data_IF_300457363385
#
_entry.id   IF_300457363385
#
_cell.length_a   1.000
_cell.length_b   1.000
_cell.length_c   1.000
_cell.angle_alpha   90.00
_cell.angle_beta   90.00
_cell.angle_gamma   90.00
#
_symmetry.space_group_name_H-M   'P 1'
#
loop_
_entity.id
_entity.type
_entity.pdbx_description
1 polymer ?
#
# COMPACT_ATOMS: atom_id res chain seq x y z
N UNK A 1 -77.49 -15.53 -8.13
CA UNK A 1 -77.11 -15.07 -9.60
C UNK A 1 -75.39 -14.26 -9.59
N UNK A 2 -74.86 -14.75 -10.51
CA UNK A 2 -74.72 -14.79 -12.05
C UNK A 2 -73.28 -14.02 -12.10
N UNK A 3 -71.78 -14.89 -12.15
CA UNK A 3 -70.98 -14.35 -12.88
C UNK A 3 -71.17 -14.10 -14.27
N UNK A 4 -69.90 -13.11 -14.73
CA UNK A 4 -69.45 -13.35 -16.17
C UNK A 4 -68.03 -13.45 -15.77
N UNK A 5 -67.37 -14.70 -16.53
CA UNK A 5 -65.95 -14.30 -16.78
C UNK A 5 -65.69 -13.90 -18.43
N UNK A 6 -64.05 -13.18 -17.83
CA UNK A 6 -63.33 -13.31 -19.33
C UNK A 6 -62.65 -11.96 -19.08
N UNK A 7 -61.44 -12.08 -18.96
CA UNK A 7 -60.17 -10.85 -19.35
C UNK A 7 -58.81 -11.80 -20.09
N UNK A 8 -59.21 -11.88 -21.60
CA UNK A 8 -58.02 -12.45 -21.87
C UNK A 8 -56.52 -11.75 -21.79
N UNK A 9 -55.46 -12.51 -21.50
CA UNK A 9 -54.28 -11.78 -21.84
C UNK A 9 -53.72 -11.42 -22.88
N UNK A 10 -53.24 -10.05 -22.57
CA UNK A 10 -52.73 -9.89 -24.23
C UNK A 10 -51.12 -9.48 -24.18
N UNK A 11 -50.36 -10.89 -24.98
CA UNK A 11 -49.20 -11.06 -24.58
C UNK A 11 -48.31 -9.79 -25.83
N UNK A 12 -47.47 -9.20 -25.22
CA UNK A 12 -46.55 -7.93 -25.33
C UNK A 12 -45.91 -8.37 -27.05
N UNK A 13 -45.69 -7.44 -27.89
CA UNK A 13 -44.85 -7.80 -29.41
C UNK A 13 -43.42 -8.37 -28.80
N UNK A 14 -43.06 -8.93 -29.28
CA UNK A 14 -41.30 -8.85 -30.01
C UNK A 14 -40.83 -7.65 -30.10
N UNK A 15 -39.79 -7.73 -29.68
CA UNK A 15 -38.34 -6.43 -29.50
C UNK A 15 -38.17 -6.14 -30.75
N UNK A 16 -37.97 -5.33 -31.78
CA UNK A 16 -37.49 -5.17 -32.79
C UNK A 16 -36.06 -5.62 -33.29
N UNK A 17 -35.75 -6.48 -34.66
CA UNK A 17 -34.36 -6.97 -34.75
C UNK A 17 -33.61 -5.50 -35.41
N UNK A 18 -32.39 -5.93 -34.49
CA UNK A 18 -31.28 -4.85 -34.97
C UNK A 18 -30.59 -5.21 -36.44
N UNK A 19 -30.98 -4.56 -37.51
CA UNK A 19 -30.05 -4.04 -38.86
C UNK A 19 -28.87 -3.99 -38.59
N UNK A 20 -28.17 -5.05 -39.35
CA UNK A 20 -26.54 -4.68 -39.20
C UNK A 20 -25.76 -3.77 -40.03
N UNK A 21 -24.98 -3.08 -39.14
CA UNK A 21 -24.07 -1.66 -40.01
C UNK A 21 -22.90 -1.83 -40.95
N UNK A 22 -23.09 -1.07 -41.74
CA UNK A 22 -22.10 -1.12 -42.22
C UNK A 22 -20.43 -1.40 -42.59
N UNK A 23 -19.79 -1.78 -43.69
CA UNK A 23 -18.95 -2.24 -43.09
C UNK A 23 -18.09 -0.96 -42.96
N UNK A 24 -16.86 -1.10 -42.11
CA UNK A 24 -16.13 0.54 -42.83
C UNK A 24 -14.72 -0.17 -43.50
N UNK A 25 -14.53 1.16 -44.38
CA UNK A 25 -13.06 0.82 -45.72
C UNK A 25 -12.01 0.27 -44.60
N UNK A 26 -11.51 -0.20 -45.61
CA UNK A 26 -10.38 -0.74 -45.47
C UNK A 26 -9.00 -0.22 -44.97
N UNK A 27 -8.31 -0.77 -44.09
CA UNK A 27 -7.31 -0.43 -43.61
C UNK A 27 -6.29 -1.24 -43.93
N UNK A 28 -5.36 -0.59 -45.14
CA UNK A 28 -4.32 -2.07 -45.72
C UNK A 28 -3.23 -1.51 -44.42
N UNK A 29 -3.01 -2.71 -44.41
CA UNK A 29 -1.45 -3.03 -43.58
C UNK A 29 -0.30 -2.76 -44.08
N UNK A 30 0.82 -2.60 -43.44
CA UNK A 30 1.78 -3.51 -44.76
C UNK A 30 2.16 -4.51 -44.64
N UNK A 31 2.87 -5.07 -45.78
CA UNK A 31 3.38 -6.34 -46.11
C UNK A 31 4.02 -7.41 -45.63
N UNK A 32 4.21 -8.51 -45.13
CA UNK A 32 5.00 -9.54 -44.32
C UNK A 32 4.95 -10.17 -42.88
N UNK A 33 4.21 -10.81 -43.17
CA UNK A 33 4.00 -12.21 -41.98
C UNK A 33 3.21 -12.97 -42.61
N UNK A 34 3.36 -14.24 -42.42
CA UNK A 34 2.97 -15.69 -43.09
C UNK A 34 1.38 -15.95 -41.83
N UNK A 35 0.48 -16.42 -42.68
CA UNK A 35 -0.88 -16.62 -41.81
C UNK A 35 -0.39 -17.40 -40.93
N UNK A 36 -1.33 -18.01 -39.93
CA UNK A 36 -0.95 -18.56 -38.64
C UNK A 36 -2.64 -19.76 -38.91
N UNK A 37 -2.31 -20.87 -38.96
CA UNK A 37 -3.32 -22.39 -39.18
C UNK A 37 -4.37 -21.83 -37.90
N UNK A 38 -5.36 -21.96 -38.70
CA UNK A 38 -6.56 -21.87 -37.76
C UNK A 38 -6.80 -23.16 -37.11
N UNK A 39 -7.80 -23.15 -35.59
CA UNK A 39 -8.26 -24.36 -34.56
C UNK A 39 -9.03 -25.07 -36.25
N UNK A 40 -8.49 -26.43 -36.16
CA UNK A 40 -9.22 -27.76 -36.71
C UNK A 40 -10.24 -28.18 -35.47
N UNK A 41 -10.99 -28.77 -36.01
CA UNK A 41 -12.18 -28.62 -34.97
C UNK A 41 -11.75 -30.26 -34.45
N UNK A 42 -12.21 -30.83 -33.29
CA UNK A 42 -12.45 -32.08 -32.70
C UNK A 42 -13.65 -32.90 -32.35
N UNK A 43 -13.87 -33.51 -33.08
CA UNK A 43 -15.03 -34.37 -32.82
C UNK A 43 -14.96 -35.51 -31.74
N UNK A 44 -15.93 -35.54 -31.16
CA UNK A 44 -16.29 -36.99 -30.20
C UNK A 44 -15.91 -38.22 -29.79
N UNK A 45 -15.32 -38.16 -28.22
CA UNK A 45 -15.98 -39.52 -27.96
C UNK A 45 -14.03 -40.61 -28.20
N UNK A 46 -13.96 -40.40 -26.89
CA UNK A 46 -13.30 -41.75 -26.04
C UNK A 46 -13.38 -41.87 -24.53
N UNK A 47 -13.84 -42.32 -23.64
CA UNK A 47 -13.46 -42.73 -22.45
C UNK A 47 -12.31 -42.75 -22.12
N UNK A 48 -11.51 -41.92 -20.84
CA UNK A 48 -10.28 -42.99 -20.07
C UNK A 48 -11.40 -43.32 -19.12
N UNK A 49 -11.03 -44.28 -18.58
CA UNK A 49 -11.01 -44.74 -17.20
C UNK A 49 -9.46 -44.58 -16.00
N UNK A 50 -10.50 -43.93 -15.11
CA UNK A 50 -9.15 -43.71 -13.89
C UNK A 50 -8.66 -44.42 -13.69
N UNK A 51 -7.14 -44.54 -13.80
CA UNK A 51 -5.79 -45.45 -12.81
C UNK A 51 -6.62 -45.26 -11.08
N UNK A 52 -5.93 -46.26 -11.16
CA UNK A 52 -6.29 -46.45 -9.00
C UNK A 52 -5.15 -45.53 -8.44
N UNK A 53 -5.87 -44.94 -7.27
CA UNK A 53 -4.70 -44.17 -6.56
C UNK A 53 -3.23 -44.92 -5.69
N UNK A 54 -2.66 -44.39 -6.21
CA UNK A 54 -1.63 -45.53 -5.09
C UNK A 54 -0.98 -44.15 -3.92
N UNK A 55 -1.07 -44.88 -2.44
CA UNK A 55 -0.83 -44.06 -1.80
C UNK A 55 0.67 -44.15 -1.29
N UNK A 56 1.10 -42.78 -1.79
CA UNK A 56 2.42 -42.30 -1.47
C UNK A 56 2.42 -42.17 0.20
N UNK A 57 3.19 -42.78 0.80
CA UNK A 57 3.92 -42.57 1.79
C UNK A 57 4.26 -41.42 2.39
N UNK A 58 4.18 -40.39 3.44
CA UNK A 58 4.91 -39.07 3.46
C UNK A 58 6.42 -39.58 3.82
N UNK A 59 7.67 -38.50 3.25
CA UNK A 59 8.57 -38.69 3.55
C UNK A 59 8.66 -38.22 4.83
N UNK A 60 9.22 -39.11 6.06
CA UNK A 60 9.90 -38.39 7.07
C UNK A 60 10.87 -37.87 7.43
N UNK A 61 10.21 -36.76 8.50
CA UNK A 61 11.24 -35.75 8.43
C UNK A 61 12.41 -35.86 9.27
N UNK A 62 13.44 -35.87 8.68
CA UNK A 62 14.95 -36.34 10.30
C UNK A 62 14.27 -35.18 11.46
N UNK A 63 15.08 -35.88 12.22
CA UNK A 63 15.10 -35.52 14.08
C UNK A 63 16.19 -34.40 13.67
N UNK A 64 15.86 -33.13 14.08
CA UNK A 64 16.77 -32.29 14.85
C UNK A 64 18.26 -32.87 15.93
N UNK A 65 19.46 -32.62 15.30
CA UNK A 65 20.10 -32.84 16.65
C UNK A 65 19.93 -31.84 17.96
N UNK A 66 20.25 -32.62 18.93
CA UNK A 66 19.88 -31.99 20.35
C UNK A 66 20.59 -30.73 20.16
N UNK A 67 19.99 -29.54 21.01
CA UNK A 67 20.78 -28.49 20.95
C UNK A 67 21.58 -28.17 22.31
N UNK A 68 23.24 -28.36 21.52
CA UNK A 68 24.36 -28.28 22.44
C UNK A 68 24.44 -26.18 22.69
N UNK A 69 24.35 -26.11 24.36
CA UNK A 69 24.64 -24.60 24.71
C UNK A 69 25.72 -24.06 24.73
N UNK A 70 25.93 -22.64 23.64
CA UNK A 70 27.22 -22.10 23.35
C UNK A 70 28.01 -21.73 24.89
N UNK A 71 29.28 -21.63 24.99
CA UNK A 71 29.69 -21.25 25.95
C UNK A 71 29.73 -20.10 26.09
N UNK A 72 29.47 -19.61 27.43
CA UNK A 72 29.33 -18.00 27.70
C UNK A 72 30.46 -17.01 27.81
N UNK A 73 30.37 -16.44 27.39
CA UNK A 73 31.70 -15.43 27.28
C UNK A 73 32.26 -14.82 28.58
N UNK A 74 33.68 -15.25 28.93
CA UNK A 74 33.61 -14.39 30.32
C UNK A 74 33.44 -12.51 30.42
N UNK A 75 33.18 -12.33 30.93
CA UNK A 75 32.88 -10.43 30.99
C UNK A 75 34.49 -9.57 31.20
N UNK A 76 34.79 -8.75 30.47
CA UNK A 76 36.29 -8.18 30.76
C UNK A 76 36.49 -7.71 31.86
N UNK A 77 37.44 -8.18 32.60
CA UNK A 77 38.04 -6.84 33.62
C UNK A 77 38.43 -6.20 33.53
N UNK A 78 38.12 -4.88 33.62
CA UNK A 78 38.51 -3.68 33.46
C UNK A 78 39.75 -3.13 34.31
N UNK A 79 41.06 -2.36 33.77
CA UNK A 79 41.75 -2.28 34.80
C UNK A 79 41.60 -0.79 35.78
N UNK A 80 41.70 -1.63 37.06
CA UNK A 80 41.65 -0.59 38.05
C UNK A 80 42.61 0.66 37.85
N UNK A 81 42.31 1.93 37.79
CA UNK A 81 42.65 3.56 37.75
C UNK A 81 43.51 3.22 39.51
N UNK A 82 45.23 3.55 38.74
CA UNK A 82 45.96 4.13 39.88
C UNK A 82 46.07 5.60 39.71
N UNK A 83 45.94 5.96 41.10
CA UNK A 83 45.97 7.32 41.03
C UNK A 83 47.45 7.71 40.91
N UNK A 84 47.92 8.35 40.14
CA UNK A 84 49.24 8.86 39.97
C UNK A 84 49.61 10.22 40.15
N UNK A 85 50.52 10.56 41.22
CA UNK A 85 51.01 11.95 41.61
C UNK A 85 51.31 12.92 40.39
N UNK A 86 50.67 14.40 40.82
CA UNK A 86 51.65 14.82 39.81
C UNK A 86 52.77 15.83 40.25
N UNK A 87 54.26 15.82 39.61
CA UNK A 87 55.34 16.51 40.13
C UNK A 87 55.33 18.09 39.09
N UNK A 88 54.98 18.80 40.30
CA UNK A 88 55.21 20.44 40.16
C UNK A 88 56.66 20.63 40.17
N UNK A 89 56.96 21.22 38.88
CA UNK A 89 57.81 21.83 37.94
C UNK A 89 57.95 23.10 37.72
N UNK A 90 57.91 24.44 37.72
CA UNK A 90 57.73 25.61 37.29
C UNK A 90 58.86 25.86 36.35
N UNK A 91 58.53 26.24 35.18
CA UNK A 91 59.92 27.23 34.26
C UNK A 91 59.16 27.39 33.20
N UNK A 92 58.87 29.18 33.45
CA UNK A 92 58.36 29.76 32.15
C UNK A 92 58.91 30.04 30.77
N UNK A 93 56.97 29.69 29.76
CA UNK A 93 57.85 29.88 28.71
C UNK A 93 56.12 31.18 28.15
N UNK A 94 56.46 31.65 27.65
CA UNK A 94 55.49 32.63 26.97
C UNK A 94 55.31 32.26 25.62
N UNK A 95 54.13 31.98 25.84
CA UNK A 95 53.75 32.00 23.84
C UNK A 95 53.06 33.04 23.50
N UNK A 96 53.43 33.86 21.86
CA UNK A 96 53.64 34.73 21.30
C UNK A 96 51.66 34.00 20.86
N UNK A 97 50.97 35.05 20.81
CA UNK A 97 49.58 34.59 20.35
C UNK A 97 49.08 34.30 18.76
N UNK A 98 48.36 32.92 18.90
CA UNK A 98 47.94 31.91 18.14
C UNK A 98 46.34 32.19 18.69
N UNK A 99 45.59 32.76 18.15
CA UNK A 99 43.97 32.20 18.18
C UNK A 99 43.66 31.36 17.60
N UNK A 100 43.41 30.17 18.34
CA UNK A 100 42.93 29.19 17.81
C UNK A 100 41.08 29.52 17.92
N UNK A 101 40.62 29.11 16.70
CA UNK A 101 38.72 29.39 16.35
C UNK A 101 38.45 28.63 17.18
N UNK A 102 38.18 28.49 18.39
CA UNK A 102 37.42 27.90 19.62
C UNK A 102 35.98 27.59 19.61
N UNK A 103 35.24 28.19 18.23
CA UNK A 103 33.90 27.57 17.59
C UNK A 103 34.21 26.38 16.63
N UNK A 104 33.72 25.63 17.50
CA UNK A 104 33.22 24.36 16.23
C UNK A 104 31.41 24.90 16.63
N UNK A 105 31.22 25.34 15.22
CA UNK A 105 29.93 25.69 14.47
C UNK A 105 29.46 24.21 13.92
N UNK A 106 28.10 23.98 14.99
CA UNK A 106 27.76 22.83 13.90
C UNK A 106 27.07 23.10 13.44
N UNK A 107 26.96 23.03 11.75
CA UNK A 107 26.11 23.47 10.92
C UNK A 107 25.39 22.11 11.01
N UNK A 108 24.14 22.78 11.33
CA UNK A 108 23.06 21.37 11.15
C UNK A 108 22.86 21.25 9.38
N UNK A 109 23.37 20.58 9.42
CA UNK A 109 22.85 19.53 8.01
C UNK A 109 21.63 20.56 7.17
N UNK A 110 21.00 20.19 6.37
CA UNK A 110 19.90 20.97 5.52
C UNK A 110 18.75 19.41 5.95
N UNK A 111 19.50 18.60 5.41
CA UNK A 111 19.00 16.92 5.37
C UNK A 111 18.57 16.94 6.75
N UNK A 112 19.23 17.19 8.24
CA UNK A 112 18.34 17.17 9.58
C UNK A 112 17.17 17.62 9.95
N UNK A 113 17.39 19.35 9.41
CA UNK A 113 16.35 20.32 9.76
C UNK A 113 15.19 19.49 8.71
N UNK A 114 14.95 19.26 7.01
CA UNK A 114 14.00 18.55 6.68
C UNK A 114 13.65 17.41 7.25
N UNK A 115 14.00 16.58 7.55
CA UNK A 115 13.98 14.98 8.57
C UNK A 115 13.07 15.62 9.62
N UNK A 116 13.88 16.47 11.14
CA UNK A 116 12.97 16.50 11.69
C UNK A 116 11.29 17.40 11.46
N UNK A 117 10.97 18.44 10.45
CA UNK A 117 9.80 18.99 9.94
C UNK A 117 9.52 18.01 9.68
N UNK A 118 9.69 16.94 8.63
CA UNK A 118 8.78 15.92 8.65
C UNK A 118 8.41 14.66 9.44
N UNK A 119 9.42 14.56 10.37
CA UNK A 119 8.95 14.05 11.71
C UNK A 119 7.78 15.00 12.55
N UNK A 120 8.05 16.22 12.50
CA UNK A 120 7.29 17.08 13.24
C UNK A 120 5.66 17.13 12.47
N UNK A 121 5.61 17.26 11.27
CA UNK A 121 4.39 17.24 10.34
C UNK A 121 3.60 15.29 10.93
N UNK A 122 4.44 14.38 10.69
CA UNK A 122 3.84 12.90 10.90
C UNK A 122 2.87 12.64 12.40
N UNK A 123 3.92 13.95 13.47
CA UNK A 123 3.23 13.94 14.85
C UNK A 123 2.13 14.87 15.28
N UNK A 124 1.73 15.54 13.88
CA UNK A 124 0.62 16.46 14.43
C UNK A 124 -0.49 16.01 14.95
N UNK A 125 -1.41 16.59 15.56
CA UNK A 125 -2.55 16.45 15.72
C UNK A 125 -3.69 16.56 14.27
N UNK A 126 -3.79 15.75 13.83
CA UNK A 126 -4.92 15.64 12.72
C UNK A 126 -6.48 16.23 12.81
N UNK A 127 -6.78 16.23 13.96
CA UNK A 127 -7.64 16.96 14.36
C UNK A 127 -8.87 15.90 13.82
N UNK A 128 -8.99 15.49 13.03
CA UNK A 128 -9.89 13.51 12.53
C UNK A 128 -9.24 12.84 12.08
N UNK A 129 -9.77 11.58 11.90
CA UNK A 129 -9.21 10.75 11.18
C UNK A 129 -9.02 10.89 9.56
N UNK A 130 -7.81 10.48 8.81
CA UNK A 130 -7.39 10.56 7.85
C UNK A 130 -7.63 9.13 6.72
N UNK A 131 -7.74 9.28 5.41
CA UNK A 131 -7.50 8.33 5.03
C UNK A 131 -7.20 8.86 3.44
N UNK A 132 -6.16 7.75 3.57
CA UNK A 132 -4.94 8.30 2.38
C UNK A 132 -5.62 7.46 1.31
N UNK A 133 -5.86 7.22 0.28
CA UNK A 133 -6.84 5.82 -0.87
C UNK A 133 -4.83 6.15 -1.98
N UNK A 134 -4.32 4.88 -2.36
CA UNK A 134 -3.13 4.71 -3.36
C UNK A 134 -4.07 4.32 -4.63
N UNK A 135 -3.65 4.69 -5.35
CA UNK A 135 -4.85 4.27 -6.35
C UNK A 135 -4.18 4.39 -7.70
N UNK A 136 -4.26 3.57 -8.61
CA UNK A 136 -3.57 3.76 -10.33
C UNK A 136 -4.12 2.49 -10.80
N UNK A 137 -4.83 2.82 -12.10
CA UNK A 137 -5.58 1.20 -12.54
C UNK A 137 -4.69 0.34 -13.22
N UNK A 138 -3.42 1.33 -13.47
CA UNK A 138 -2.02 -0.16 -13.71
C UNK A 138 -1.55 -0.83 -12.83
N UNK A 139 -1.68 -2.42 -13.52
CA UNK A 139 -0.85 -2.82 -12.27
C UNK A 139 0.42 -2.80 -12.26
N UNK A 140 1.30 -3.13 -11.36
CA UNK A 140 2.47 -3.34 -10.86
C UNK A 140 3.27 -1.64 -10.66
N UNK A 141 2.17 -1.02 -10.89
CA UNK A 141 3.01 0.45 -9.92
C UNK A 141 3.20 0.57 -8.73
N UNK A 142 3.67 -0.41 -7.59
CA UNK A 142 3.80 -0.36 -6.36
C UNK A 142 2.68 0.26 -5.57
N UNK A 143 1.09 -0.11 -5.86
CA UNK A 143 0.69 0.01 -5.17
C UNK A 143 -0.26 -0.18 -3.69
N UNK A 144 0.34 -1.81 -3.68
CA UNK A 144 0.36 -2.43 -1.80
C UNK A 144 1.83 -2.08 -1.66
N UNK A 145 2.87 -2.14 -2.06
CA UNK A 145 4.19 -1.04 -1.62
C UNK A 145 4.33 0.05 -0.88
N UNK A 146 3.78 0.59 -1.83
CA UNK A 146 3.41 1.91 -1.32
C UNK A 146 2.41 2.09 -0.60
N UNK A 147 1.35 1.69 -0.05
CA UNK A 147 0.19 1.59 1.04
C UNK A 147 1.19 0.82 2.06
N UNK A 148 1.91 -0.05 2.46
CA UNK A 148 2.14 -0.44 3.70
C UNK A 148 3.43 0.48 3.95
N UNK A 149 4.49 1.07 2.87
CA UNK A 149 5.24 1.88 3.25
C UNK A 149 5.15 3.18 3.69
N UNK A 150 4.03 3.40 3.54
CA UNK A 150 3.29 5.05 4.17
C UNK A 150 3.09 4.32 5.39
N UNK A 151 1.76 3.61 5.83
CA UNK A 151 1.78 2.92 7.23
C UNK A 151 2.74 2.87 8.08
N UNK A 152 3.40 2.22 7.67
CA UNK A 152 4.85 1.70 8.57
C UNK A 152 5.83 3.12 8.59
N UNK A 153 5.92 4.06 7.57
CA UNK A 153 6.57 5.20 8.38
C UNK A 153 6.02 6.11 8.96
N UNK A 154 4.18 6.41 9.20
CA UNK A 154 3.73 7.17 9.50
C UNK A 154 3.66 6.25 10.77
N UNK A 155 3.64 4.89 11.11
CA UNK A 155 3.24 4.07 12.21
C UNK A 155 4.89 4.09 13.11
N UNK A 156 6.00 4.14 12.35
CA UNK A 156 7.31 3.98 13.25
C UNK A 156 7.72 5.69 13.75
N UNK A 157 6.78 6.64 13.18
CA UNK A 157 6.47 8.00 13.85
C UNK A 157 5.53 8.15 15.27
N UNK A 158 4.82 7.68 15.03
CA UNK A 158 3.36 8.09 15.77
C UNK A 158 3.24 7.03 16.59
N UNK A 159 3.71 5.96 16.60
CA UNK A 159 3.49 4.83 17.56
C UNK A 159 2.29 3.80 17.78
N UNK A 160 1.30 4.56 17.38
CA UNK A 160 0.11 3.93 16.89
C UNK A 160 -0.66 4.58 16.42
N UNK A 161 -2.33 3.78 16.01
CA UNK A 161 -3.30 4.71 15.62
C UNK A 161 -3.28 4.71 13.62
N UNK A 162 -2.21 3.96 13.43
CA UNK A 162 -2.20 3.65 11.79
C UNK A 162 -2.78 2.14 11.39
N UNK A 163 -3.28 1.87 10.33
CA UNK A 163 -4.04 1.50 9.53
C UNK A 163 -3.37 1.04 8.19
N UNK A 164 -3.38 0.06 7.61
CA UNK A 164 -3.44 -0.26 6.21
C UNK A 164 -4.35 -1.22 6.10
N UNK A 165 -5.50 -1.06 5.01
CA UNK A 165 -6.61 -1.58 4.41
C UNK A 165 -5.89 -1.99 3.31
N UNK A 166 -6.44 -3.39 2.76
CA UNK A 166 -6.40 -3.70 1.71
C UNK A 166 -7.82 -4.04 0.55
N UNK A 167 -8.32 -2.89 -0.17
CA UNK A 167 -9.42 -3.17 -0.81
C UNK A 167 -9.35 -3.88 -2.03
N UNK A 168 -8.56 -4.41 -2.49
CA UNK A 168 -8.02 -4.97 -3.60
C UNK A 168 -9.26 -6.29 -4.00
N UNK A 169 -10.24 -6.33 -5.22
CA UNK A 169 -11.53 -6.68 -5.05
C UNK A 169 -10.61 -8.60 -5.68
N UNK A 170 -9.93 -8.36 -6.09
CA UNK A 170 -9.79 -9.71 -6.87
C UNK A 170 -8.64 -10.82 -6.08
N UNK A 171 -7.66 -10.19 -5.40
CA UNK A 171 -6.67 -11.17 -4.78
C UNK A 171 -5.90 -9.90 -3.74
N UNK A 172 -6.04 -9.97 -2.98
CA UNK A 172 -5.07 -9.09 -1.80
C UNK A 172 -3.94 -9.03 -1.23
N UNK A 173 -2.62 -8.71 -1.64
CA UNK A 173 -1.66 -9.09 -1.19
C UNK A 173 -0.94 -8.48 -0.19
N UNK A 174 -1.47 -7.24 0.37
CA UNK A 174 -1.20 -6.54 1.16
C UNK A 174 -0.92 -7.35 2.22
N UNK A 175 -1.92 -8.15 3.48
CA UNK A 175 -1.21 -9.19 4.00
C UNK A 175 0.22 -9.72 4.50
N UNK A 176 -0.03 -10.20 3.08
CA UNK A 176 1.54 -10.66 2.91
C UNK A 176 2.89 -9.76 2.74
N UNK A 177 2.24 -8.49 2.34
CA UNK A 177 3.36 -7.75 2.24
C UNK A 177 3.39 -6.62 3.52
N UNK A 178 2.62 -6.85 4.42
CA UNK A 178 3.27 -6.35 5.90
C UNK A 178 3.65 -7.38 6.69
N UNK A 179 3.81 -8.19 6.66
CA UNK A 179 4.44 -9.02 7.65
C UNK A 179 3.61 -10.70 8.53
N UNK A 180 4.19 -10.53 9.49
CA UNK A 180 3.46 -11.68 10.27
C UNK A 180 1.77 -11.44 10.29
N UNK A 181 1.27 -12.36 10.48
CA UNK A 181 -0.06 -12.57 11.00
C UNK A 181 -0.39 -13.75 11.90
N UNK A 182 -1.31 -13.41 13.12
CA UNK A 182 -1.03 -14.00 14.68
C UNK A 182 -2.25 -14.88 14.19
N UNK A 183 -3.40 -14.40 13.22
CA UNK A 183 -4.64 -15.46 12.65
C UNK A 183 -4.95 -15.10 11.02
N UNK A 184 -5.65 -16.08 10.39
CA UNK A 184 -6.06 -16.15 9.15
C UNK A 184 -7.58 -15.09 8.79
N UNK A 185 -7.69 -14.19 9.58
CA UNK A 185 -8.98 -13.44 9.58
C UNK A 185 -8.78 -12.27 8.44
N UNK A 186 -9.82 -12.29 7.73
CA UNK A 186 -9.76 -10.83 6.98
C UNK A 186 -10.93 -10.02 6.65
N UNK A 187 -10.95 -9.37 6.18
CA UNK A 187 -12.33 -8.09 5.78
C UNK A 187 -13.46 -8.93 5.98
N UNK A 188 -13.79 -10.52 5.62
CA UNK A 188 -14.74 -11.30 5.09
C UNK A 188 -14.98 -11.42 6.68
N UNK A 189 -14.56 -11.84 7.31
CA UNK A 189 -14.49 -12.12 8.57
C UNK A 189 -15.51 -10.50 9.34
N UNK A 190 -14.65 -9.57 8.78
CA UNK A 190 -15.20 -8.47 10.26
C UNK A 190 -16.59 -8.10 9.27
N UNK A 191 -16.75 -8.35 8.19
CA UNK A 191 -18.17 -7.97 7.70
C UNK A 191 -19.28 -8.72 8.06
N UNK A 192 -18.87 -10.24 8.47
CA UNK A 192 -19.82 -10.83 8.92
C UNK A 192 -20.50 -10.47 10.36
N UNK A 193 -19.68 -9.91 11.21
CA UNK A 193 -19.75 -9.39 12.52
C UNK A 193 -19.91 -7.92 12.08
N UNK A 194 -19.86 -7.37 11.37
CA UNK A 194 -20.16 -5.58 11.35
C UNK A 194 -20.82 -5.32 12.55
N UNK A 195 -22.18 -5.50 12.40
CA UNK A 195 -23.46 -4.90 13.16
C UNK A 195 -23.30 -5.06 14.29
N UNK A 196 -22.43 -6.41 14.80
CA UNK A 196 -22.19 -6.56 16.19
C UNK A 196 -20.87 -5.47 16.66
N UNK A 197 -19.85 -5.52 15.93
CA UNK A 197 -18.69 -4.57 16.39
C UNK A 197 -19.24 -3.18 16.39
N UNK A 198 -20.44 -2.87 15.55
CA UNK A 198 -20.30 -1.08 15.15
C UNK A 198 -20.82 -0.62 16.78
N UNK A 199 -21.78 -1.60 17.14
CA UNK A 199 -22.43 -1.50 18.80
C UNK A 199 -21.98 -1.75 20.11
N UNK A 200 -20.48 -1.48 19.69
CA UNK A 200 -19.25 -1.68 20.82
C UNK A 200 -19.28 -0.20 21.05
N UNK A 201 -18.99 0.02 22.58
CA UNK A 201 -18.79 1.21 22.97
C UNK A 201 -17.34 1.16 22.80
N UNK A 202 -16.67 2.35 22.62
CA UNK A 202 -15.63 3.36 21.73
C UNK A 202 -14.33 2.70 22.75
N UNK A 203 -14.31 2.07 24.11
CA UNK A 203 -13.17 1.30 25.09
C UNK A 203 -13.14 -0.02 24.41
N UNK A 204 -14.54 -0.67 24.04
CA UNK A 204 -14.35 -2.49 23.99
C UNK A 204 -14.31 -2.62 22.22
N UNK A 205 -14.03 -1.38 21.69
CA UNK A 205 -14.23 -1.86 20.12
C UNK A 205 -12.55 -1.77 19.74
N UNK A 206 -11.89 -1.11 20.03
CA UNK A 206 -10.56 -1.51 19.41
C UNK A 206 -10.07 -3.03 20.32
N UNK A 207 -10.39 -3.24 21.24
CA UNK A 207 -10.03 -5.11 21.58
C UNK A 207 -10.94 -5.76 20.87
N UNK A 208 -12.36 -5.24 20.58
CA UNK A 208 -12.86 -6.61 19.36
C UNK A 208 -12.31 -6.37 18.09
N UNK A 209 -12.12 -5.34 17.55
CA UNK A 209 -11.48 -4.87 16.52
C UNK A 209 -10.09 -5.75 16.05
N UNK A 210 -9.31 -5.77 17.15
CA UNK A 210 -7.97 -6.70 17.25
C UNK A 210 -8.02 -7.69 16.78
N UNK A 211 -9.16 -8.13 16.82
CA UNK A 211 -9.46 -10.02 16.52
C UNK A 211 -9.38 -9.76 14.97
N UNK A 212 -9.55 -8.77 14.13
CA UNK A 212 -9.77 -8.74 12.91
C UNK A 212 -8.92 -8.45 11.90
N UNK A 213 -7.55 -7.68 13.32
CA UNK A 213 -6.53 -7.14 12.32
C UNK A 213 -5.26 -8.13 12.77
N UNK A 214 -4.51 -7.45 11.48
CA UNK A 214 -3.22 -8.69 11.61
C UNK A 214 -2.04 -7.29 12.30
N UNK A 215 -1.02 -7.62 12.61
CA UNK A 215 -0.20 -6.72 13.22
C UNK A 215 1.15 -6.54 12.13
N UNK A 216 1.94 -5.09 11.49
CA UNK A 216 3.13 -5.45 11.45
C UNK A 216 4.23 -6.11 12.51
N UNK A 217 5.27 -6.56 11.72
CA UNK A 217 6.40 -7.34 12.41
C UNK A 217 6.79 -6.61 13.63
N UNK A 218 6.97 -5.52 13.28
CA UNK A 218 7.14 -4.32 14.83
C UNK A 218 6.37 -3.39 15.21
N UNK A 219 5.37 -4.03 14.58
CA UNK A 219 4.02 -3.60 15.65
C UNK A 219 3.78 -1.97 15.66
N UNK A 220 4.18 -1.17 14.77
CA UNK A 220 4.30 -0.06 13.85
C UNK A 220 2.96 0.33 13.62
N UNK A 221 2.07 -0.83 12.97
CA UNK A 221 0.70 -0.40 12.41
C UNK A 221 0.25 -1.72 12.31
N UNK A 222 -1.46 -1.26 11.84
CA UNK A 222 -2.19 -2.66 12.01
C UNK A 222 -3.15 -3.08 10.22
N UNK A 223 -3.01 -3.97 10.24
CA UNK A 223 -3.30 -4.27 8.84
C UNK A 223 -4.64 -5.17 8.39
N UNK A 224 -6.08 -4.91 8.35
CA UNK A 224 -7.36 -4.91 7.32
C UNK A 224 -6.91 -5.52 6.27
N UNK A 225 -6.67 -7.28 6.16
CA UNK A 225 -6.24 -7.86 4.63
C UNK A 225 -7.62 -8.42 4.04
N UNK A 226 -7.09 -7.73 2.90
CA UNK A 226 -8.12 -8.39 1.71
C UNK A 226 -8.02 -9.94 1.99
N UNK A 227 -9.67 -10.47 1.20
CA UNK A 227 -10.05 -11.21 0.65
C UNK A 227 -9.56 -12.08 -0.50
N UNK A 228 -9.33 -13.33 -0.39
CA UNK A 228 -8.46 -13.80 -1.65
C UNK A 228 -9.70 -15.04 -2.42
N UNK A 229 -10.88 -14.63 -2.06
CA UNK A 229 -12.22 -15.67 -2.31
C UNK A 229 -12.67 -14.51 -3.70
N UNK A 230 -12.53 -14.57 -5.19
CA UNK A 230 -13.44 -13.95 -5.20
C UNK A 230 -15.28 -13.73 -5.65
N UNK A 231 -15.94 -14.65 -4.75
CA UNK A 231 -16.90 -14.63 -4.54
C UNK A 231 -17.31 -13.78 -3.20
N UNK A 232 -16.54 -13.49 -2.67
CA UNK A 232 -16.70 -12.50 -1.60
C UNK A 232 -16.47 -11.03 -2.01
N UNK A 233 -15.38 -10.70 -2.84
CA UNK A 233 -15.55 -9.49 -3.74
C UNK A 233 -16.25 -8.95 -4.12
N UNK A 234 -17.64 -9.65 -4.64
CA UNK A 234 -18.88 -9.26 -4.99
C UNK A 234 -20.01 -8.93 -3.58
N UNK A 235 -19.61 -9.17 -2.31
CA UNK A 235 -20.54 -8.95 -1.48
C UNK A 235 -20.09 -7.95 -0.63
N UNK A 236 -18.75 -6.78 -1.45
CA UNK A 236 -18.33 -5.88 -0.71
C UNK A 236 -18.94 -4.91 -1.47
N UNK A 237 -19.97 -4.32 -0.84
CA UNK A 237 -21.05 -2.88 -1.74
C UNK A 237 -20.57 -1.73 -1.23
N UNK A 238 -21.18 -0.21 -1.62
CA UNK A 238 -20.52 0.88 -1.66
C UNK A 238 -21.19 0.71 0.10
N UNK A 239 -22.23 0.19 0.89
CA UNK A 239 -22.72 0.58 2.26
C UNK A 239 -21.17 -0.26 2.71
N UNK A 240 -21.09 -1.20 2.50
CA UNK A 240 -20.55 -2.06 3.52
C UNK A 240 -18.89 -1.51 3.41
N UNK A 241 -18.44 -0.99 2.33
CA UNK A 241 -17.52 -0.39 2.20
C UNK A 241 -16.80 0.76 3.32
N UNK A 242 -17.72 1.38 2.84
CA UNK A 242 -18.44 3.09 3.82
C UNK A 242 -18.67 3.02 5.43
N UNK A 243 -19.23 1.99 5.81
CA UNK A 243 -19.24 1.52 6.94
C UNK A 243 -17.89 0.76 8.22
N UNK A 244 -17.33 -0.13 6.94
CA UNK A 244 -16.29 -0.14 7.22
C UNK A 244 -14.99 0.92 7.61
N UNK A 245 -15.03 1.61 7.11
CA UNK A 245 -14.07 3.04 6.68
C UNK A 245 -14.63 3.82 8.25
N UNK A 246 -16.00 3.85 8.47
CA UNK A 246 -16.69 4.51 9.53
C UNK A 246 -16.06 3.92 10.52
N UNK A 247 -16.05 2.90 10.89
CA UNK A 247 -15.78 1.80 11.93
C UNK A 247 -14.33 2.19 12.45
N UNK A 248 -13.80 1.69 10.99
CA UNK A 248 -11.82 2.23 10.96
C UNK A 248 -11.55 3.84 11.72
N UNK A 249 -12.47 4.36 11.46
CA UNK A 249 -11.89 5.78 11.95
C UNK A 249 -12.24 6.11 13.31
N UNK A 250 -12.99 5.33 13.71
CA UNK A 250 -13.26 5.16 15.56
C UNK A 250 -12.21 4.85 16.72
N UNK A 251 -11.07 4.90 15.19
CA UNK A 251 -10.21 3.48 16.61
C UNK A 251 -8.71 3.92 15.75
N UNK A 252 -8.50 4.49 14.23
CA UNK A 252 -7.49 4.74 13.81
C UNK A 252 -7.31 6.33 13.26
N UNK A 253 -6.15 6.97 13.40
CA UNK A 253 -5.73 8.46 13.16
C UNK A 253 -5.60 8.53 11.68
N UNK A 254 -5.11 7.14 10.55
CA UNK A 254 -4.45 7.77 9.83
C UNK A 254 -4.97 5.68 9.58
N UNK A 255 -5.46 6.11 7.64
CA UNK A 255 -6.04 4.55 7.19
C UNK A 255 -5.58 4.98 5.94
N UNK A 256 -4.60 3.69 5.32
CA UNK A 256 -3.65 3.72 4.17
C UNK A 256 -4.64 2.62 3.35
N UNK A 257 -5.15 3.03 2.10
CA UNK A 257 -6.17 2.42 1.83
C UNK A 257 -5.34 1.67 0.11
N UNK A 258 -5.17 0.77 0.17
CA UNK A 258 -4.65 -0.40 -1.41
C UNK A 258 -5.69 -0.59 -2.06
N UNK A 259 -5.93 0.22 -2.86
CA UNK A 259 -7.02 0.07 -4.22
C UNK A 259 -6.83 -1.04 -5.13
N UNK A 260 -7.98 -1.21 -5.38
CA UNK A 260 -8.02 -2.61 -6.47
C UNK A 260 -7.55 -1.59 -8.02
N UNK A 261 -7.14 -1.92 -8.92
CA UNK A 261 -7.19 -1.44 -10.12
C UNK A 261 -8.44 -1.18 -11.26
N UNK A 262 -9.97 -1.76 -10.74
CA UNK A 262 -10.77 -1.15 -11.73
C UNK A 262 -11.64 0.16 -11.21
N UNK A 263 -11.27 0.90 -12.35
CA UNK A 263 -11.92 1.97 -11.35
C UNK A 263 -13.57 2.30 -11.78
N UNK A 264 -14.16 1.38 -12.48
CA UNK A 264 -15.81 1.19 -12.29
C UNK A 264 -15.98 0.11 -11.16
N UNK A 265 -15.31 -0.15 -10.05
CA UNK A 265 -15.66 -0.87 -9.09
C UNK A 265 -16.63 -0.06 -8.31
N UNK A 266 -17.55 -0.43 -8.22
CA UNK A 266 -18.20 0.69 -6.54
C UNK A 266 -17.62 0.61 -5.33
N UNK A 267 -16.30 -0.10 -5.19
CA UNK A 267 -15.68 -0.07 -3.76
C UNK A 267 -14.80 0.93 -4.22
N UNK A 268 -13.95 1.15 -5.24
CA UNK A 268 -12.84 1.89 -5.84
C UNK A 268 -13.61 3.10 -5.41
N UNK A 269 -14.81 3.73 -6.29
CA UNK A 269 -14.97 4.86 -6.06
C UNK A 269 -15.64 5.61 -4.71
N UNK A 270 -16.09 4.35 -3.84
CA UNK A 270 -16.43 4.53 -2.42
C UNK A 270 -14.93 4.87 -1.42
N UNK A 271 -14.28 4.32 -1.85
CA UNK A 271 -12.55 4.49 -1.02
C UNK A 271 -12.65 6.15 -1.40
N UNK A 272 -12.51 5.88 -2.98
CA UNK A 272 -12.30 7.40 -3.08
C UNK A 272 -13.15 8.62 -2.73
N UNK A 273 -14.33 8.39 -2.55
CA UNK A 273 -15.46 9.04 -2.09
C UNK A 273 -14.56 9.70 -0.99
N UNK A 274 -14.53 9.00 0.30
CA UNK A 274 -14.04 8.59 1.76
C UNK A 274 -12.55 9.18 1.87
N UNK A 275 -11.94 9.42 1.03
CA UNK A 275 -10.29 9.57 0.82
C UNK A 275 -10.14 11.08 0.79
N UNK A 276 -9.61 10.95 1.91
CA UNK A 276 -9.30 12.55 2.71
C UNK A 276 -8.05 12.92 1.76
N UNK A 277 -7.46 12.45 0.99
CA UNK A 277 -6.12 12.60 0.13
C UNK A 277 -5.86 10.91 -1.01
N UNK A 278 -6.10 11.54 -2.11
CA UNK A 278 -5.60 10.51 -3.10
C UNK A 278 -3.97 10.75 -2.89
N UNK A 279 -3.31 9.65 -2.93
CA UNK A 279 -1.67 9.18 -3.46
C UNK A 279 -1.84 8.32 -5.13
N UNK A 280 -1.85 8.81 -5.55
CA UNK A 280 -1.60 8.69 -7.35
C UNK A 280 -0.23 7.75 -6.88
N UNK A 281 -0.44 6.87 -7.05
CA UNK A 281 1.21 6.19 -7.34
C UNK A 281 1.28 5.38 -8.80
N UNK A 282 2.76 5.49 -9.33
CA UNK A 282 3.38 5.35 -10.88
C UNK A 282 4.62 5.09 -10.55
N UNK A 283 5.31 4.72 -11.77
CA UNK A 283 6.82 4.46 -11.74
C UNK A 283 7.63 5.27 -13.18
N UNK A 284 8.31 5.49 -13.29
CA UNK A 284 8.94 6.29 -14.20
C UNK A 284 9.24 5.52 -15.69
N UNK A 285 7.81 5.21 -16.40
CA UNK A 285 7.41 3.93 -17.80
C UNK A 285 6.25 5.15 -18.32
N UNK A 286 6.09 5.58 -19.44
CA UNK A 286 5.26 6.19 -20.23
C UNK A 286 3.67 5.39 -20.00
N UNK A 287 3.64 4.22 -20.14
CA UNK A 287 2.16 3.21 -20.10
C UNK A 287 1.88 3.44 -18.65
N UNK A 288 2.75 3.67 -17.59
CA UNK A 288 2.16 3.88 -16.29
C UNK A 288 1.52 5.24 -15.90
N UNK A 289 2.83 6.21 -16.19
CA UNK A 289 2.60 7.79 -16.41
C UNK A 289 1.14 7.75 -17.37
N UNK A 290 0.82 7.09 -18.75
CA UNK A 290 -0.25 7.44 -19.22
C UNK A 290 -1.71 7.51 -18.59
N UNK A 291 -1.43 6.10 -17.65
CA UNK A 291 -3.23 5.27 -16.81
C UNK A 291 -3.28 6.36 -15.80
N UNK A 292 -2.01 6.81 -15.51
CA UNK A 292 -2.02 7.66 -14.18
C UNK A 292 -3.07 9.19 -14.31
N UNK A 293 -2.24 9.86 -15.76
CA UNK A 293 -2.51 10.45 -16.36
C UNK A 293 -4.22 10.79 -16.44
N UNK A 294 -4.40 9.75 -17.19
CA UNK A 294 -5.87 9.19 -17.92
C UNK A 294 -6.78 9.10 -16.37
N UNK A 295 -6.43 8.90 -14.97
CA UNK A 295 -7.05 8.79 -14.23
C UNK A 295 -7.15 10.01 -13.43
N UNK A 296 -6.52 10.80 -13.51
CA UNK A 296 -6.91 12.20 -13.25
C UNK A 296 -8.17 12.98 -13.86
N UNK A 297 -7.72 12.52 -15.20
CA UNK A 297 -8.96 13.09 -16.35
C UNK A 297 -10.71 12.73 -15.64
N UNK A 298 -10.20 11.13 -15.55
CA UNK A 298 -11.66 10.56 -15.18
C UNK A 298 -11.71 10.89 -13.61
N UNK A 299 -11.16 11.56 -12.98
CA UNK A 299 -11.59 11.91 -11.60
C UNK A 299 -12.73 13.37 -11.48
N UNK A 300 -12.09 14.46 -12.58
CA UNK A 300 -12.46 15.40 -12.71
C UNK A 300 -13.84 15.24 -13.20
N UNK A 301 -13.86 13.90 -14.70
CA UNK A 301 -14.83 13.48 -15.05
C UNK A 301 -16.31 13.66 -14.49
N UNK A 302 -15.85 12.25 -13.12
CA UNK A 302 -16.86 11.85 -12.24
C UNK A 302 -17.15 13.05 -11.27
N UNK A 303 -16.65 14.24 -10.90
CA UNK A 303 -17.26 15.06 -10.38
C UNK A 303 -15.99 14.65 -9.01
N UNK A 304 -14.93 14.14 -8.83
CA UNK A 304 -13.65 13.94 -7.77
C UNK A 304 -12.42 14.88 -8.19
N UNK A 305 -13.21 16.41 -9.16
CA UNK A 305 -12.21 17.30 -9.77
C UNK A 305 -10.67 17.34 -8.32
N UNK A 306 -11.74 17.60 -7.12
CA UNK A 306 -10.70 18.29 -5.83
C UNK A 306 -9.88 17.36 -5.32
N UNK A 307 -10.29 16.37 -5.28
CA UNK A 307 -9.35 15.24 -4.83
C UNK A 307 -8.20 14.71 -5.73
N UNK A 308 -8.28 14.99 -6.97
CA UNK A 308 -7.19 14.94 -7.94
C UNK A 308 -6.56 15.85 -8.10
N UNK A 309 -6.82 17.38 -8.01
CA UNK A 309 -6.06 18.28 -8.00
C UNK A 309 -5.24 18.16 -6.66
N UNK A 310 -5.98 18.29 -5.42
CA UNK A 310 -4.94 18.05 -3.81
C UNK A 310 -4.32 16.46 -4.19
N UNK A 311 -4.44 15.39 -5.11
CA UNK A 311 -3.49 14.22 -4.90
C UNK A 311 -1.70 14.84 -5.10
N UNK A 312 -1.35 13.56 -4.03
CA UNK A 312 0.05 13.40 -4.26
C UNK A 312 0.85 12.37 -5.39
N UNK A 313 0.84 12.99 -6.05
CA UNK A 313 1.79 11.86 -7.24
C UNK A 313 2.87 11.26 -6.82
N UNK A 314 3.26 9.98 -6.09
CA UNK A 314 4.18 8.97 -6.08
C UNK A 314 4.93 8.41 -6.73
N UNK A 315 6.41 8.67 -7.43
CA UNK A 315 7.03 8.29 -8.29
C UNK A 315 7.87 7.33 -7.70
N UNK A 316 7.74 6.29 -7.91
CA UNK A 316 8.55 4.89 -6.97
C UNK A 316 9.57 4.39 -8.46
N UNK A 317 11.03 4.43 -7.86
CA UNK A 317 11.70 3.78 -8.65
C UNK A 317 12.00 2.44 -8.91
N UNK A 318 11.73 1.65 -9.97
CA UNK A 318 11.58 -0.03 -9.49
C UNK A 318 13.16 -0.81 -9.59
N UNK A 319 14.22 0.26 -10.25
CA UNK A 319 15.23 0.07 -10.75
C UNK A 319 16.32 0.65 -10.05
N UNK A 320 17.56 0.23 -10.00
CA UNK A 320 18.88 0.67 -9.18
C UNK A 320 19.11 2.15 -9.95
N UNK A 321 19.13 2.03 -11.73
CA UNK A 321 19.49 3.39 -12.57
C UNK A 321 18.19 3.99 -12.81
N UNK A 322 18.64 5.32 -12.94
CA UNK A 322 17.66 6.19 -12.77
C UNK A 322 16.66 6.19 -14.21
N UNK A 323 15.91 6.36 -14.40
CA UNK A 323 14.91 6.21 -15.81
C UNK A 323 15.32 7.21 -16.41
N UNK A 324 15.57 7.29 -17.55
CA UNK A 324 15.60 9.04 -18.37
C UNK A 324 14.23 9.82 -18.16
N UNK A 325 13.18 9.17 -17.94
CA UNK A 325 11.72 9.71 -17.95
C UNK A 325 11.55 10.20 -16.69
N UNK A 326 12.33 10.12 -15.52
CA UNK A 326 11.79 10.42 -13.86
C UNK A 326 11.50 11.86 -13.94
N UNK A 327 12.63 12.75 -14.53
CA UNK A 327 12.83 14.44 -14.18
C UNK A 327 11.43 14.97 -14.92
N UNK A 328 11.13 14.37 -16.49
CA UNK A 328 10.17 14.70 -17.26
C UNK A 328 8.88 14.53 -16.43
N UNK A 329 8.24 13.24 -15.81
CA UNK A 329 7.64 12.87 -15.57
C UNK A 329 7.30 13.66 -13.72
N UNK A 330 7.90 14.00 -13.41
CA UNK A 330 7.89 14.66 -12.02
C UNK A 330 7.37 15.99 -12.14
N UNK A 331 8.45 16.47 -13.45
CA UNK A 331 8.06 17.80 -14.03
C UNK A 331 6.40 18.03 -14.50
N UNK A 332 6.02 16.96 -15.49
CA UNK A 332 4.70 16.62 -15.72
C UNK A 332 3.59 16.82 -14.48
N UNK A 333 3.91 16.24 -13.37
CA UNK A 333 2.85 15.42 -12.61
C UNK A 333 2.65 16.75 -11.34
N UNK A 334 3.88 17.56 -11.17
CA UNK A 334 3.66 18.62 -10.82
C UNK A 334 2.72 19.48 -11.56
N UNK A 335 2.62 20.13 -12.15
CA UNK A 335 1.31 20.63 -13.10
C UNK A 335 -0.08 20.15 -12.72
N UNK A 336 -0.14 18.60 -12.43
CA UNK A 336 -1.42 18.17 -12.50
C UNK A 336 -1.81 17.61 -11.03
N UNK A 337 -0.86 18.04 -10.37
CA UNK A 337 -1.24 17.29 -8.81
C UNK A 337 -0.74 18.41 -7.85
N UNK A 338 -1.30 18.24 -6.79
CA UNK A 338 -0.53 19.41 -5.58
C UNK A 338 1.00 18.86 -5.03
N UNK A 339 1.67 17.81 -5.08
CA UNK A 339 2.80 17.84 -4.59
C UNK A 339 2.95 16.08 -5.69
N UNK A 340 4.65 16.18 -5.94
CA UNK A 340 5.43 14.89 -6.73
C UNK A 340 6.24 14.49 -5.52
N UNK A 341 5.96 13.44 -4.69
CA UNK A 341 6.73 13.07 -4.44
C UNK A 341 7.90 11.55 -5.01
N UNK A 342 9.46 11.74 -4.85
CA UNK A 342 10.14 10.56 -5.49
C UNK A 342 10.79 9.72 -4.60
N UNK A 343 10.32 8.15 -4.42
CA UNK A 343 11.22 7.55 -3.58
C UNK A 343 11.90 6.11 -4.55
N UNK A 344 13.19 6.21 -4.12
CA UNK A 344 14.48 5.62 -4.57
C UNK A 344 14.21 3.77 -4.69
N UNK A 345 14.96 3.52 -5.59
CA UNK A 345 14.70 1.67 -5.85
C UNK A 345 15.44 1.61 -4.04
N UNK A 346 15.17 0.16 -3.81
CA UNK A 346 15.98 -0.89 -2.36
C UNK A 346 15.21 -1.89 -3.25
N UNK A 347 16.47 -2.40 -2.92
CA UNK A 347 16.72 -4.02 -3.02
C UNK A 347 16.34 -4.59 -2.48
N UNK A 348 15.94 -4.73 -1.05
CA UNK A 348 14.88 -5.44 0.07
C UNK A 348 13.29 -5.57 -0.78
N UNK A 349 12.58 -4.82 -1.42
CA UNK A 349 11.62 -4.52 -1.96
C UNK A 349 11.43 -5.74 -3.25
N UNK A 350 12.87 -6.30 -3.95
CA UNK A 350 12.92 -6.79 -5.11
C UNK A 350 11.77 -8.40 -5.15
N UNK A 351 12.15 -8.70 -3.68
CA UNK A 351 11.45 -10.01 -3.21
C UNK A 351 10.20 -10.10 -3.20
N UNK A 352 9.49 -9.30 -3.49
CA UNK A 352 7.69 -9.29 -2.88
C UNK A 352 7.47 -10.06 -2.06
N UNK A 353 8.14 -10.43 -0.93
CA UNK A 353 7.74 -10.91 0.17
C UNK A 353 7.77 -9.56 1.30
N UNK A 354 7.66 -9.84 2.63
CA UNK A 354 7.10 -9.27 3.88
C UNK A 354 8.01 -8.01 3.75
N UNK A 355 7.56 -7.17 4.06
CA UNK A 355 8.47 -5.65 3.89
C UNK A 355 8.51 -5.52 6.00
N UNK A 356 10.28 -5.46 5.75
CA UNK A 356 10.68 -5.05 7.09
C UNK A 356 11.18 -3.94 7.12
N UNK A 357 10.89 -2.82 7.18
CA UNK A 357 10.86 -1.16 7.32
C UNK A 357 12.35 -0.65 8.02
N UNK A 358 12.22 -1.53 9.29
CA UNK A 358 13.81 -1.55 9.91
C UNK A 358 15.27 -1.78 8.54
N UNK A 359 14.72 -2.59 8.05
CA UNK A 359 15.78 -3.29 6.86
C UNK A 359 15.87 -2.18 5.35
N UNK A 360 15.03 -1.15 4.72
CA UNK A 360 15.38 -0.67 3.96
C UNK A 360 16.30 0.69 4.31
N UNK A 361 16.76 0.54 2.97
CA UNK A 361 18.01 1.94 3.35
C UNK A 361 17.85 3.27 3.87
N UNK A 362 18.59 3.65 4.62
CA UNK A 362 18.51 4.85 5.21
C UNK A 362 17.91 6.00 4.24
N UNK A 363 18.75 5.78 2.88
CA UNK A 363 18.10 6.74 2.21
C UNK A 363 16.04 6.45 1.32
N UNK A 364 16.10 5.29 1.25
CA UNK A 364 14.75 5.02 1.18
C UNK A 364 13.72 5.33 2.81
N UNK A 365 14.08 4.96 3.81
CA UNK A 365 13.21 5.53 4.78
C UNK A 365 13.07 7.04 5.30
N UNK A 366 14.40 7.51 4.73
CA UNK A 366 14.32 9.41 4.52
C UNK A 366 13.30 9.81 3.70
N UNK A 367 13.37 9.25 2.30
CA UNK A 367 12.15 9.70 1.25
C UNK A 367 11.29 9.35 1.46
N UNK A 368 10.65 8.19 2.02
CA UNK A 368 9.31 7.46 2.48
C UNK A 368 8.89 8.59 3.45
N UNK A 369 9.46 8.93 4.42
CA UNK A 369 9.75 10.09 5.88
C UNK A 369 9.02 11.40 4.68
N UNK A 370 10.03 11.84 3.69
CA UNK A 370 9.28 13.31 3.26
C UNK A 370 8.26 12.77 2.34
N UNK A 371 7.83 11.67 1.58
CA UNK A 371 6.74 11.69 1.22
C UNK A 371 5.53 11.31 1.84
N UNK A 372 5.74 10.86 2.97
CA UNK A 372 4.29 10.80 3.82
C UNK A 372 4.27 11.73 4.70
N UNK A 373 5.20 13.02 4.54
CA UNK A 373 5.38 14.32 5.38
C UNK A 373 4.19 14.98 4.38
N UNK A 374 4.59 15.17 3.46
CA UNK A 374 3.68 15.87 2.13
C UNK A 374 2.07 15.12 2.00
N UNK A 375 2.07 13.76 2.20
CA UNK A 375 0.39 13.51 1.98
C UNK A 375 -0.05 14.04 3.01
N UNK A 376 0.48 14.34 4.28
CA UNK A 376 -0.26 14.39 5.76
C UNK A 376 -0.02 16.50 5.84
N UNK A 377 0.49 16.91 5.32
CA UNK A 377 0.89 18.33 5.62
C UNK A 377 -0.22 18.69 5.35
N UNK A 378 -1.01 18.98 4.59
CA UNK A 378 -2.64 19.81 4.91
C UNK A 378 -3.45 19.60 5.62
N UNK A 379 -3.09 18.62 6.92
CA UNK A 379 -3.83 17.61 7.68
C UNK A 379 -3.19 18.20 9.07
N UNK A 380 -3.65 19.02 9.78
CA UNK A 380 -3.17 19.45 11.52
C UNK A 380 -3.16 20.76 11.46
N UNK A 381 -3.43 20.92 12.92
CA UNK A 381 -3.02 22.25 13.42
C UNK A 381 -1.83 22.69 14.02
#
# INVERSE_FOLDING_TARGET
MGYPADHSYGGDPPPPAYDHAPPYPGYEGPPGYPPHPGPSGYGASHGYASPPLASASAPVRPANPPYEPLPTRPAPTGPSMGVASVPTAAAGYSPSGGSYPTRVEWRESHVDAETERAIAILRRDLGLPRVLAFANPKGGVHKTTATVLAAATVGSVRGRGVLAWDDNELRGTLGLRAGSARHARTIRHLVADLDEIERCPGYELAERLDDYLRHASDGSYDVLAGEESPHFARKLDKTTVRRVLELLRRTHDVICVDTGNNVESANWRTVLQAADQLVLTTVPREDAAFTADWMLDLLHDIGMGELANNAVTLLSCPTPEPSPLLEDLRRHFATRTRAVAVVPYDPTLETGSSIDYARLRPETRQAWLRATAVMLEPFGR
#
